data_IF_090711751359
#
_entry.id   IF_090711751359
#
_cell.length_a   1.000
_cell.length_b   1.000
_cell.length_c   1.000
_cell.angle_alpha   90.00
_cell.angle_beta   90.00
_cell.angle_gamma   90.00
#
_symmetry.space_group_name_H-M   'P 1'
#
loop_
_entity.id
_entity.type
_entity.pdbx_description
1 polymer ?
#
# COMPACT_ATOMS: atom_id res chain seq x y z
N UNK A 1 1.95 12.38 15.59
CA UNK A 1 1.42 13.49 14.92
C UNK A 1 1.57 13.08 13.54
N UNK A 2 0.38 13.05 12.87
CA UNK A 2 -0.06 12.66 11.23
C UNK A 2 -0.12 14.25 10.41
N UNK A 3 0.46 14.23 9.76
CA UNK A 3 0.14 15.63 8.87
C UNK A 3 0.28 14.77 7.24
N UNK A 4 -1.21 15.42 7.15
CA UNK A 4 -1.57 15.53 5.44
C UNK A 4 -1.72 16.80 4.85
N UNK A 5 -0.74 16.83 3.58
CA UNK A 5 -0.63 18.06 2.97
C UNK A 5 -1.40 18.11 1.67
N UNK A 6 -2.15 19.01 1.12
CA UNK A 6 -2.70 19.08 -0.11
C UNK A 6 -2.19 20.11 -0.93
N UNK A 7 -1.81 20.25 -1.80
CA UNK A 7 -1.41 21.69 -2.56
C UNK A 7 -0.59 22.21 -1.78
N UNK A 8 -0.17 23.59 -1.93
CA UNK A 8 0.37 24.60 -1.45
C UNK A 8 0.00 24.92 -0.35
N UNK A 9 -1.36 25.38 0.09
CA UNK A 9 -2.56 26.43 1.31
C UNK A 9 -2.81 25.21 2.44
N UNK A 10 -3.03 23.57 2.21
CA UNK A 10 -4.17 23.55 3.25
C UNK A 10 -3.17 21.98 3.81
N UNK A 11 -3.26 22.30 5.19
CA UNK A 11 -2.36 21.20 5.70
C UNK A 11 -3.43 20.84 7.07
N UNK A 12 -3.57 19.42 6.91
CA UNK A 12 -4.08 18.67 8.41
C UNK A 12 -3.73 18.12 9.23
N UNK A 13 -3.44 18.36 10.62
CA UNK A 13 -2.35 17.43 11.45
C UNK A 13 -3.74 16.57 12.39
N UNK A 14 -3.46 15.27 12.46
CA UNK A 14 -4.03 14.47 13.48
C UNK A 14 -3.17 13.89 14.52
N UNK A 15 -3.53 14.15 15.53
CA UNK A 15 -3.25 13.54 17.19
C UNK A 15 -3.56 11.99 17.59
N UNK A 16 -2.42 11.26 16.97
CA UNK A 16 -2.54 9.82 16.64
C UNK A 16 -2.96 9.16 17.87
N UNK A 17 -2.87 9.97 19.52
CA UNK A 17 -2.87 9.30 20.41
C UNK A 17 -4.37 9.43 20.66
N UNK A 18 -5.28 10.73 20.58
CA UNK A 18 -6.72 10.55 20.74
C UNK A 18 -7.70 10.83 19.63
N UNK A 19 -6.92 10.27 18.10
CA UNK A 19 -7.81 10.15 17.08
C UNK A 19 -8.06 11.44 16.44
N UNK A 20 -7.95 12.88 16.68
CA UNK A 20 -8.32 13.83 16.83
C UNK A 20 -7.47 15.31 15.18
N UNK A 21 -8.45 15.94 14.55
CA UNK A 21 -7.64 16.54 13.71
C UNK A 21 -7.51 17.82 14.91
N UNK A 22 -6.18 18.12 15.24
CA UNK A 22 -5.74 19.39 16.08
C UNK A 22 -5.32 20.17 14.85
N UNK A 23 -5.10 20.36 13.64
CA UNK A 23 -4.98 21.78 13.23
C UNK A 23 -5.40 21.74 11.33
N UNK A 24 -6.07 22.50 11.11
CA UNK A 24 -6.19 22.76 9.68
C UNK A 24 -5.76 24.48 9.36
N UNK A 25 -4.90 24.37 8.66
CA UNK A 25 -3.80 25.37 7.85
C UNK A 25 -4.45 25.45 6.72
N UNK A 26 -5.13 26.40 6.23
CA UNK A 26 -5.48 27.27 5.12
C UNK A 26 -4.69 28.32 4.70
N UNK A 27 -3.98 29.16 4.00
CA UNK A 27 -3.06 30.11 3.28
C UNK A 27 -2.40 30.55 4.91
N UNK A 28 -1.72 29.23 5.14
CA UNK A 28 -0.86 29.90 6.30
C UNK A 28 -1.89 30.09 7.60
N UNK A 29 -2.59 30.01 8.02
CA UNK A 29 -3.82 30.29 8.78
C UNK A 29 -4.30 29.11 9.84
N UNK A 30 -3.97 29.04 10.29
CA UNK A 30 -4.67 27.73 11.20
C UNK A 30 -6.01 27.94 11.24
N UNK A 31 -7.29 27.99 10.56
CA UNK A 31 -8.73 27.91 11.54
C UNK A 31 -9.28 27.09 12.12
N UNK A 32 -8.33 26.12 13.09
CA UNK A 32 -9.34 25.70 14.48
C UNK A 32 -8.61 26.38 15.71
N UNK A 33 -9.26 26.88 16.14
CA UNK A 33 -9.30 27.05 17.40
C UNK A 33 -9.23 25.94 18.50
N UNK A 34 -10.27 24.69 18.17
CA UNK A 34 -10.03 23.32 18.79
C UNK A 34 -10.46 22.46 18.38
N UNK A 35 -10.45 20.92 18.48
CA UNK A 35 -10.15 19.95 17.54
C UNK A 35 -11.75 19.97 17.33
N UNK A 36 -12.74 19.48 16.18
CA UNK A 36 -13.87 18.96 16.14
C UNK A 36 -13.99 17.75 16.97
N UNK A 37 -14.89 17.87 18.15
CA UNK A 37 -15.67 16.66 18.76
C UNK A 37 -16.99 16.51 18.48
N UNK A 38 -17.43 14.52 19.06
CA UNK A 38 -18.41 14.07 18.89
C UNK A 38 -19.13 14.64 20.23
N UNK A 39 -20.56 15.78 20.47
CA UNK A 39 -21.36 15.52 21.43
C UNK A 39 -22.59 15.00 21.28
N UNK A 40 -23.16 14.67 22.03
CA UNK A 40 -24.54 14.26 21.91
C UNK A 40 -25.60 15.09 22.95
N UNK A 41 -25.04 16.04 23.45
CA UNK A 41 -25.76 16.88 24.64
C UNK A 41 -25.74 17.99 24.34
N UNK A 42 -26.63 19.00 24.64
CA UNK A 42 -27.49 20.35 24.49
C UNK A 42 -27.66 20.53 26.00
N UNK A 43 -27.42 22.28 26.58
CA UNK A 43 -28.43 22.59 27.27
C UNK A 43 -30.34 22.63 27.02
N UNK A 44 -30.06 21.80 28.48
CA UNK A 44 -31.83 21.56 28.71
C UNK A 44 -32.67 22.96 28.32
N UNK A 45 -33.57 22.82 27.27
CA UNK A 45 -34.87 23.86 27.51
C UNK A 45 -35.74 23.61 28.47
N UNK A 46 -36.61 24.22 28.46
CA UNK A 46 -37.81 24.28 29.80
C UNK A 46 -38.57 23.00 29.11
N UNK A 47 -38.68 22.26 27.59
CA UNK A 47 -39.49 21.50 27.31
C UNK A 47 -38.50 20.06 27.81
N UNK A 48 -37.40 20.23 27.46
CA UNK A 48 -36.30 18.91 27.65
C UNK A 48 -36.42 18.21 28.86
N UNK A 49 -36.27 19.45 30.73
CA UNK A 49 -35.90 19.11 31.36
C UNK A 49 -37.13 18.43 32.07
N UNK A 50 -38.69 18.10 31.76
CA UNK A 50 -39.46 17.17 32.81
C UNK A 50 -39.29 15.49 32.29
N UNK A 51 -38.83 15.12 30.81
CA UNK A 51 -38.62 14.34 30.23
C UNK A 51 -37.59 13.77 29.97
N UNK A 52 -36.89 13.98 28.40
CA UNK A 52 -35.71 13.95 27.84
C UNK A 52 -35.07 13.99 28.53
N UNK A 53 -34.69 15.42 28.69
CA UNK A 53 -33.90 16.24 30.21
C UNK A 53 -33.44 15.15 31.39
N UNK A 54 -34.02 14.82 32.02
CA UNK A 54 -34.19 13.56 32.77
C UNK A 54 -33.16 12.25 32.62
N UNK A 55 -33.51 11.79 31.06
CA UNK A 55 -32.93 10.91 31.12
C UNK A 55 -31.33 10.65 30.68
N UNK A 56 -31.29 12.47 29.78
CA UNK A 56 -30.01 12.55 29.01
C UNK A 56 -29.03 12.90 30.50
N UNK A 57 -29.26 13.49 31.66
CA UNK A 57 -28.83 13.68 33.05
C UNK A 57 -28.61 12.25 34.08
N UNK A 58 -29.47 11.61 33.89
CA UNK A 58 -29.61 9.62 34.58
C UNK A 58 -28.49 9.22 33.77
N UNK A 59 -28.26 9.12 32.56
CA UNK A 59 -27.94 8.46 31.86
C UNK A 59 -26.24 8.86 31.11
N UNK A 60 -25.48 10.26 31.45
CA UNK A 60 -24.58 10.60 31.75
C UNK A 60 -24.43 11.40 29.93
N UNK A 61 -25.27 11.37 28.94
CA UNK A 61 -25.09 11.82 27.93
C UNK A 61 -24.23 13.13 27.94
N UNK A 62 -24.23 13.96 29.06
CA UNK A 62 -23.76 15.51 29.38
C UNK A 62 -21.84 15.22 29.69
N UNK A 63 -21.57 13.68 29.79
CA UNK A 63 -20.52 12.88 30.30
C UNK A 63 -19.90 12.50 29.32
N UNK A 64 -20.78 12.38 28.23
CA UNK A 64 -20.01 11.49 26.61
C UNK A 64 -18.26 12.00 26.68
N UNK A 65 -17.29 10.74 26.11
CA UNK A 65 -16.16 11.39 25.61
C UNK A 65 -16.40 10.56 24.55
N UNK A 66 -15.15 11.01 23.41
CA UNK A 66 -14.51 9.68 22.66
C UNK A 66 -14.17 9.17 22.56
N UNK A 67 -13.69 7.90 22.52
CA UNK A 67 -12.51 6.59 22.90
C UNK A 67 -11.93 6.32 21.58
N UNK A 68 -10.55 6.88 21.21
CA UNK A 68 -10.05 6.68 20.20
C UNK A 68 -9.75 4.87 19.96
N UNK A 69 -9.97 4.17 19.10
CA UNK A 69 -9.16 2.85 18.52
C UNK A 69 -7.68 2.52 18.02
N UNK A 70 -6.80 3.40 18.28
CA UNK A 70 -5.59 3.35 17.62
C UNK A 70 -4.99 3.67 16.01
N UNK A 71 -6.29 3.88 15.32
CA UNK A 71 -5.41 3.63 13.76
C UNK A 71 -6.79 4.47 13.25
N UNK A 72 -5.83 5.58 12.49
CA UNK A 72 -6.58 6.35 11.18
C UNK A 72 -6.32 5.52 9.64
N UNK A 73 -7.82 5.90 9.07
CA UNK A 73 -8.02 5.59 8.18
C UNK A 73 -7.94 6.31 6.91
N UNK A 74 -6.74 6.86 6.00
CA UNK A 74 -7.00 7.13 4.62
C UNK A 74 -7.40 6.58 3.51
N UNK A 75 -8.22 6.94 2.91
CA UNK A 75 -8.95 6.00 1.50
C UNK A 75 -8.28 7.27 0.32
N UNK A 76 -7.89 6.56 -0.53
CA UNK A 76 -7.51 7.17 -1.95
C UNK A 76 -8.23 6.84 -3.37
N UNK A 77 -9.06 7.58 -4.01
CA UNK A 77 -9.48 6.88 -4.89
C UNK A 77 -8.61 7.17 -6.31
N UNK A 78 -8.11 6.81 -7.21
CA UNK A 78 -7.87 7.15 -8.52
C UNK A 78 -8.15 6.07 -9.98
N UNK A 79 -8.06 7.03 -10.79
CA UNK A 79 -8.47 6.40 -12.29
C UNK A 79 -6.84 6.10 -12.74
N UNK A 80 -6.26 4.92 -12.76
CA UNK A 80 -4.77 4.70 -13.36
C UNK A 80 -5.45 3.92 -14.83
N UNK A 81 -4.86 4.79 -16.02
CA UNK A 81 -5.33 4.81 -17.47
C UNK A 81 -4.01 4.83 -18.32
N UNK A 82 -3.90 3.94 -19.32
CA UNK A 82 -2.53 5.23 -20.55
C UNK A 82 -3.03 5.81 -21.53
N UNK A 83 -2.32 6.59 -21.86
CA UNK A 83 -2.71 7.69 -22.96
C UNK A 83 -3.43 7.03 -23.93
N UNK A 84 -4.30 8.11 -24.77
CA UNK A 84 -4.95 7.29 -25.91
C UNK A 84 -6.22 6.44 -25.80
N UNK A 85 -6.09 5.55 -24.64
CA UNK A 85 -7.17 4.31 -24.64
C UNK A 85 -7.98 4.55 -23.50
N UNK A 86 -9.08 3.84 -23.78
CA UNK A 86 -9.88 4.30 -23.05
C UNK A 86 -10.23 3.33 -21.96
N UNK A 87 -9.69 2.15 -21.68
CA UNK A 87 -9.59 1.28 -20.47
C UNK A 87 -9.12 2.08 -19.31
N UNK A 88 -9.35 1.90 -18.17
CA UNK A 88 -8.55 2.13 -16.75
C UNK A 88 -8.95 1.08 -16.22
N UNK A 89 -8.00 1.24 -15.08
CA UNK A 89 -8.16 0.58 -13.64
C UNK A 89 -8.91 1.28 -12.41
N UNK A 90 -9.82 1.42 -11.99
CA UNK A 90 -10.42 2.10 -10.87
C UNK A 90 -10.06 1.76 -9.77
N UNK A 91 -9.30 2.62 -8.89
CA UNK A 91 -8.44 1.73 -7.54
C UNK A 91 -8.69 2.30 -6.51
N UNK A 92 -9.06 1.57 -5.19
CA UNK A 92 -9.61 2.09 -4.10
C UNK A 92 -8.30 1.77 -3.16
N UNK A 93 -7.60 2.75 -2.87
CA UNK A 93 -6.31 2.60 -1.63
C UNK A 93 -6.71 2.86 -0.78
N UNK A 94 -6.53 2.44 0.17
CA UNK A 94 -6.49 2.49 1.72
C UNK A 94 -5.78 2.01 2.57
N UNK A 95 -5.05 3.24 3.55
CA UNK A 95 -4.07 3.57 3.80
C UNK A 95 -4.42 3.32 5.62
N UNK A 96 -4.51 2.47 6.16
CA UNK A 96 -4.74 2.27 7.72
C UNK A 96 -3.08 2.38 8.68
N UNK A 97 -3.27 3.85 9.28
CA UNK A 97 -1.96 4.39 9.58
C UNK A 97 -2.13 3.65 11.63
N UNK A 98 -1.46 3.14 12.22
CA UNK A 98 -1.06 2.58 13.22
C UNK A 98 0.27 2.78 14.07
N UNK A 99 0.80 2.99 15.16
CA UNK A 99 2.06 2.91 16.04
C UNK A 99 3.09 1.57 15.32
N UNK A 100 2.28 0.58 14.97
CA UNK A 100 2.93 -0.83 14.25
C UNK A 100 3.43 -0.53 13.35
N UNK A 101 2.92 0.31 12.14
CA UNK A 101 3.31 0.48 10.80
C UNK A 101 2.04 0.86 9.73
N UNK A 102 1.53 0.57 8.64
CA UNK A 102 0.92 1.03 7.89
C UNK A 102 0.45 -0.13 6.81
N UNK A 103 -0.81 -0.68 7.22
CA UNK A 103 -1.67 -1.11 6.60
C UNK A 103 -2.30 -0.67 5.26
N UNK A 104 -1.97 -1.53 3.86
CA UNK A 104 -2.08 -0.41 2.33
C UNK A 104 -2.86 -2.24 1.96
N UNK A 105 -4.32 -1.48 2.31
CA UNK A 105 -5.39 -1.77 1.39
C UNK A 105 -5.75 -1.58 -0.02
N UNK A 106 -5.54 -2.40 -0.87
CA UNK A 106 -5.63 -2.23 -2.71
C UNK A 106 -7.26 -2.66 -3.07
N UNK A 107 -7.86 -2.16 -3.50
CA UNK A 107 -9.00 -2.66 -4.16
C UNK A 107 -8.97 -2.34 -5.68
N UNK A 108 -8.94 -2.65 -6.82
CA UNK A 108 -8.60 -2.35 -8.32
C UNK A 108 -9.89 -3.31 -9.33
N UNK A 109 -10.46 -2.23 -10.00
CA UNK A 109 -11.50 -2.97 -11.00
C UNK A 109 -11.25 -2.27 -12.23
N UNK A 110 -10.54 -3.18 -13.09
CA UNK A 110 -10.27 -3.06 -14.23
C UNK A 110 -11.59 -2.55 -15.35
N UNK A 111 -11.66 -1.80 -16.59
CA UNK A 111 -12.85 -1.48 -17.37
C UNK A 111 -12.51 -1.12 -18.26
N UNK A 112 -13.50 -0.98 -19.41
CA UNK A 112 -13.17 -0.18 -20.74
C UNK A 112 -12.98 -1.11 -21.68
N UNK A 113 -13.08 -0.48 -22.93
CA UNK A 113 -12.86 -0.61 -24.38
C UNK A 113 -11.44 -1.13 -24.39
N UNK A 114 -11.14 -2.29 -25.14
CA UNK A 114 -9.82 -2.42 -25.47
C UNK A 114 -9.43 -3.03 -24.14
N UNK A 115 -9.26 -3.30 -23.30
CA UNK A 115 -8.83 -3.56 -21.74
C UNK A 115 -7.72 -4.79 -22.26
N UNK A 116 -6.16 -4.64 -21.80
CA UNK A 116 -5.38 -5.73 -22.27
C UNK A 116 -5.97 -7.04 -21.20
N UNK A 117 -6.10 -8.24 -22.21
CA UNK A 117 -6.47 -9.44 -21.59
C UNK A 117 -5.59 -10.13 -20.43
N UNK A 118 -4.78 -9.26 -20.05
CA UNK A 118 -3.85 -9.94 -19.15
C UNK A 118 -3.06 -8.40 -18.63
N UNK A 119 -2.82 -8.58 -17.05
CA UNK A 119 -1.35 -7.75 -16.77
C UNK A 119 -0.01 -8.17 -16.15
N UNK A 120 0.91 -7.34 -16.63
CA UNK A 120 2.41 -8.19 -16.26
C UNK A 120 2.54 -8.02 -14.93
N UNK A 121 2.08 -7.19 -14.48
CA UNK A 121 2.04 -7.46 -12.53
C UNK A 121 0.87 -6.50 -11.92
N UNK A 122 0.26 -7.11 -10.58
CA UNK A 122 -0.22 -5.79 -10.01
C UNK A 122 0.40 -6.01 -8.22
N UNK A 123 0.74 -4.40 -7.86
CA UNK A 123 1.64 -4.45 -7.19
C UNK A 123 2.28 -2.73 -6.95
N UNK A 124 3.06 -2.44 -5.64
CA UNK A 124 3.46 -1.24 -5.12
C UNK A 124 5.25 -1.39 -5.88
N UNK A 125 5.34 -0.32 -5.95
CA UNK A 125 6.41 0.01 -6.25
C UNK A 125 7.46 1.23 -5.64
N UNK A 126 8.50 0.94 -5.06
CA UNK A 126 8.91 2.23 -3.93
C UNK A 126 10.60 2.24 -4.64
N UNK A 127 11.00 3.43 -3.51
CA UNK A 127 12.52 3.48 -3.54
C UNK A 127 13.00 3.75 -2.54
N UNK A 128 13.65 2.98 -1.93
CA UNK A 128 14.99 2.83 -0.62
C UNK A 128 15.63 3.43 -0.79
N UNK A 129 16.26 4.57 0.19
CA UNK A 129 17.94 5.24 0.23
C UNK A 129 18.86 3.73 0.03
N UNK A 130 19.90 4.12 -0.58
CA UNK A 130 21.10 3.38 -0.94
C UNK A 130 21.59 2.44 0.21
N UNK A 131 21.66 3.14 1.77
CA UNK A 131 22.00 2.14 2.75
C UNK A 131 20.70 1.20 3.27
N UNK A 132 19.78 1.20 2.67
CA UNK A 132 18.95 -0.61 3.04
C UNK A 132 19.03 -1.26 2.05
N UNK A 133 20.66 -2.02 1.66
CA UNK A 133 21.04 -2.85 1.21
C UNK A 133 20.88 -4.44 1.63
N UNK A 134 20.52 -4.39 2.73
CA UNK A 134 20.51 -6.09 3.29
C UNK A 134 19.18 -6.58 3.37
N UNK A 135 18.41 -7.28 2.30
CA UNK A 135 17.32 -7.97 1.51
C UNK A 135 17.07 -9.32 2.42
N UNK A 136 16.16 -9.80 3.26
CA UNK A 136 16.10 -11.21 3.59
C UNK A 136 14.48 -11.58 3.51
N UNK A 137 14.11 -12.77 3.02
CA UNK A 137 12.47 -12.82 2.96
C UNK A 137 12.52 -14.41 3.44
N UNK A 138 10.94 -14.49 4.02
CA UNK A 138 10.41 -16.16 4.03
C UNK A 138 9.36 -16.30 3.27
N UNK A 139 9.85 -17.27 2.33
CA UNK A 139 9.40 -17.80 0.93
C UNK A 139 9.93 -18.87 -0.02
N UNK A 140 9.54 -18.66 -1.28
CA UNK A 140 10.78 -19.26 -2.21
C UNK A 140 12.33 -18.63 -2.08
N UNK A 141 13.03 -19.66 -2.42
CA UNK A 141 14.66 -19.53 -2.73
C UNK A 141 15.75 -20.81 -2.80
N UNK A 142 16.57 -19.90 -3.01
CA UNK A 142 17.00 -18.95 -3.04
C UNK A 142 17.48 -18.11 -4.35
N UNK A 143 16.94 -19.03 -5.53
CA UNK A 143 17.11 -18.36 -6.48
C UNK A 143 15.58 -17.53 -7.12
N UNK A 144 15.20 -16.86 -8.20
CA UNK A 144 14.57 -16.30 -9.25
C UNK A 144 13.08 -17.75 -8.91
N UNK A 145 12.05 -17.16 -8.81
CA UNK A 145 11.14 -17.37 -9.31
C UNK A 145 9.91 -16.93 -9.77
N UNK A 146 9.29 -17.85 -11.14
CA UNK A 146 7.64 -17.17 -11.07
C UNK A 146 6.67 -18.04 -11.14
N UNK A 147 4.93 -17.31 -11.60
CA UNK A 147 4.18 -18.29 -10.93
C UNK A 147 4.10 -19.83 -11.74
N UNK A 148 4.95 -19.93 -12.67
CA UNK A 148 4.63 -21.45 -13.51
C UNK A 148 6.24 -21.76 -13.47
N UNK A 149 7.10 -21.23 -13.08
CA UNK A 149 8.56 -21.71 -12.82
C UNK A 149 9.04 -21.52 -11.33
N UNK A 150 8.81 -22.00 -10.56
CA UNK A 150 9.11 -21.97 -9.13
C UNK A 150 9.30 -23.59 -8.19
N UNK A 151 9.18 -24.44 -8.91
CA UNK A 151 9.37 -25.53 -7.97
C UNK A 151 10.66 -25.94 -7.95
N UNK A 152 11.32 -25.56 -8.14
CA UNK A 152 12.99 -26.02 -8.14
C UNK A 152 13.49 -24.97 -6.57
N UNK A 153 12.55 -23.86 -6.11
CA UNK A 153 13.04 -23.10 -5.42
C UNK A 153 12.19 -23.69 -3.82
N UNK A 154 12.49 -23.80 -3.06
CA UNK A 154 12.60 -24.33 -1.48
C UNK A 154 12.12 -22.94 -0.80
N UNK A 155 10.77 -23.02 0.27
CA UNK A 155 10.75 -22.76 1.02
C UNK A 155 11.89 -22.35 2.23
N UNK A 156 11.80 -21.33 2.70
CA UNK A 156 12.75 -20.93 3.78
C UNK A 156 12.82 -18.94 3.74
N UNK A 157 14.07 -18.94 4.55
CA UNK A 157 14.23 -17.90 5.42
C UNK A 157 16.17 -17.74 4.19
N UNK A 158 15.70 -16.41 3.42
CA UNK A 158 16.81 -16.30 2.29
C UNK A 158 17.64 -14.88 2.69
N UNK A 159 18.24 -14.68 1.80
CA UNK A 159 19.14 -13.49 2.05
C UNK A 159 19.75 -13.26 0.70
N UNK A 160 19.42 -12.29 -0.26
CA UNK A 160 19.74 -12.09 -1.82
C UNK A 160 19.13 -10.71 -2.21
N UNK A 161 19.75 -10.16 -3.40
CA UNK A 161 18.91 -9.17 -3.97
C UNK A 161 18.93 -9.66 -5.58
N UNK A 162 18.10 -9.00 -6.14
CA UNK A 162 17.49 -8.87 -7.72
C UNK A 162 16.73 -10.41 -8.06
N UNK A 163 16.21 -10.41 -9.14
CA UNK A 163 15.06 -11.43 -9.84
C UNK A 163 13.95 -11.55 -8.30
N UNK A 164 12.72 -11.95 -9.30
CA UNK A 164 11.53 -12.20 -8.98
C UNK A 164 11.49 -13.14 -7.86
N UNK A 165 10.68 -12.86 -6.57
CA UNK A 165 10.47 -13.90 -5.58
C UNK A 165 9.24 -14.66 -5.56
N UNK A 166 8.61 -15.56 -5.66
CA UNK A 166 7.30 -15.92 -5.46
C UNK A 166 6.68 -16.33 -3.66
N UNK A 167 5.49 -16.66 -3.75
CA UNK A 167 5.35 -17.05 -2.40
C UNK A 167 5.97 -16.49 -1.47
N UNK A 168 5.84 -15.35 -1.48
CA UNK A 168 6.87 -14.62 -0.25
C UNK A 168 5.73 -13.73 1.13
N UNK A 169 6.06 -14.36 2.30
CA UNK A 169 5.29 -14.34 3.16
C UNK A 169 5.86 -13.07 4.20
N UNK A 170 6.90 -12.91 4.07
CA UNK A 170 7.22 -11.34 4.49
C UNK A 170 8.92 -11.37 3.75
N UNK A 171 9.05 -9.72 3.77
CA UNK A 171 10.12 -9.59 2.99
C UNK A 171 10.76 -8.36 4.10
N UNK A 172 12.38 -8.38 4.15
CA UNK A 172 12.95 -6.68 5.03
C UNK A 172 13.83 -6.47 4.23
N UNK A 173 13.71 -5.12 4.04
CA UNK A 173 15.07 -4.87 3.72
C UNK A 173 15.53 -3.84 4.72
N UNK A 174 16.91 -3.94 5.35
CA UNK A 174 17.85 -3.06 6.61
C UNK A 174 18.95 -2.15 5.93
N UNK A 175 18.88 -1.57 6.77
CA UNK A 175 20.09 -0.60 6.44
C UNK A 175 21.63 -0.80 7.92
N UNK A 176 20.68 -1.75 8.75
CA UNK A 176 21.52 -2.55 10.07
C UNK A 176 20.68 -1.57 10.78
N UNK A 177 20.72 -0.05 11.34
CA UNK A 177 20.23 1.07 12.01
C UNK A 177 18.35 0.81 11.68
N UNK A 178 18.02 0.89 10.75
CA UNK A 178 16.50 0.71 10.00
C UNK A 178 15.84 -0.36 9.53
N UNK A 179 14.84 -1.08 9.80
CA UNK A 179 14.35 -1.96 8.76
C UNK A 179 12.96 -1.63 8.51
N UNK A 180 12.68 -1.96 7.16
CA UNK A 180 11.32 -1.66 6.99
C UNK A 180 11.01 -3.46 6.27
N UNK A 181 9.66 -3.96 7.13
CA UNK A 181 9.57 -4.93 6.88
C UNK A 181 7.93 -4.83 6.22
N UNK A 182 8.05 -5.70 5.34
CA UNK A 182 6.49 -6.26 4.24
C UNK A 182 6.17 -7.61 4.75
N UNK A 183 4.82 -7.45 4.66
CA UNK A 183 4.25 -8.44 5.25
C UNK A 183 2.46 -8.89 4.01
N UNK A 184 2.67 -9.97 3.56
CA UNK A 184 1.81 -10.31 2.65
C UNK A 184 1.23 -11.62 3.42
N UNK A 185 -0.58 -10.53 4.38
CA UNK A 185 -1.17 -11.66 5.28
C UNK A 185 -2.37 -12.76 4.63
N UNK A 186 -2.61 -12.75 3.45
CA UNK A 186 -3.42 -13.73 2.58
C UNK A 186 -2.81 -14.68 1.61
N UNK A 187 -3.58 -15.47 1.67
CA UNK A 187 -3.61 -16.27 0.37
C UNK A 187 -2.36 -17.23 0.31
N UNK A 188 -1.61 -17.10 -0.63
CA UNK A 188 -0.06 -17.85 -0.90
C UNK A 188 0.96 -16.81 -1.03
N UNK A 189 0.51 -15.80 -0.12
CA UNK A 189 1.86 -14.70 0.10
C UNK A 189 1.68 -13.74 -1.55
N UNK A 190 2.62 -12.38 -1.30
CA UNK A 190 3.15 -11.95 -2.74
C UNK A 190 4.42 -12.28 -2.93
N UNK A 191 4.91 -11.63 -4.03
CA UNK A 191 6.19 -11.62 -4.83
C UNK A 191 6.91 -10.50 -4.35
N UNK A 192 8.16 -10.12 -4.91
CA UNK A 192 8.82 -8.80 -4.23
C UNK A 192 10.22 -9.39 -5.31
N UNK A 193 10.67 -8.04 -5.77
CA UNK A 193 11.67 -8.11 -6.21
C UNK A 193 12.70 -6.35 -5.89
N UNK A 194 14.09 -6.19 -5.40
CA UNK A 194 15.10 -5.77 -5.09
C UNK A 194 16.05 -5.53 -6.15
N UNK A 195 16.14 -4.14 -6.49
CA UNK A 195 17.18 -3.85 -7.63
C UNK A 195 17.51 -2.25 -7.58
N UNK A 196 18.45 -2.15 -7.87
CA UNK A 196 19.01 -0.90 -8.18
C UNK A 196 18.32 -0.33 -9.61
N UNK A 197 17.63 -1.11 -10.15
CA UNK A 197 17.43 -0.74 -11.52
C UNK A 197 15.58 -0.25 -11.88
N UNK A 198 15.59 0.62 -12.46
CA UNK A 198 13.95 0.61 -12.47
C UNK A 198 13.30 0.04 -13.53
N UNK A 199 12.09 -0.07 -13.72
CA UNK A 199 11.67 -1.06 -14.85
C UNK A 199 11.77 -1.16 -16.33
N UNK A 200 11.90 0.38 -16.23
CA UNK A 200 12.35 1.21 -17.74
C UNK A 200 13.74 1.15 -18.00
N UNK A 201 14.36 1.19 -16.99
CA UNK A 201 16.03 0.81 -17.46
C UNK A 201 16.68 -0.17 -17.57
N UNK A 202 15.66 -1.43 -17.25
CA UNK A 202 15.52 -3.29 -17.89
C UNK A 202 15.07 -3.00 -19.35
N UNK A 203 14.23 -2.51 -19.17
CA UNK A 203 13.47 -2.76 -20.82
C UNK A 203 14.40 -2.05 -21.65
N UNK A 204 14.79 -1.08 -21.71
CA UNK A 204 15.50 0.10 -23.03
C UNK A 204 16.97 -0.10 -22.87
N UNK A 205 17.31 -1.49 -21.84
CA UNK A 205 18.62 -2.18 -22.55
C UNK A 205 19.21 -3.50 -23.03
N UNK A 206 19.14 -3.35 -23.82
CA UNK A 206 19.71 -4.45 -25.11
C UNK A 206 20.90 -5.16 -24.76
N UNK A 207 21.79 -4.92 -23.50
CA UNK A 207 22.93 -5.38 -23.57
C UNK A 207 23.38 -5.11 -21.79
N UNK A 208 23.79 -6.21 -21.38
CA UNK A 208 23.93 -5.88 -19.59
C UNK A 208 25.28 -5.14 -19.13
N UNK A 209 25.61 -3.97 -20.08
CA UNK A 209 27.06 -3.17 -19.63
C UNK A 209 26.06 -1.84 -19.82
N UNK A 210 25.22 -2.00 -20.94
CA UNK A 210 24.27 -0.58 -20.86
C UNK A 210 23.50 -0.16 -19.63
N UNK A 211 23.21 -1.20 -18.17
CA UNK A 211 22.44 -1.37 -17.14
C UNK A 211 23.72 -0.18 -16.33
N UNK A 212 25.17 -0.45 -15.93
CA UNK A 212 26.37 0.39 -15.15
C UNK A 212 25.43 2.11 -15.25
N UNK A 213 25.52 2.28 -16.46
CA UNK A 213 24.78 4.07 -16.63
C UNK A 213 23.70 4.05 -16.24
N UNK A 214 22.94 3.28 -15.64
CA UNK A 214 21.53 3.54 -15.60
C UNK A 214 20.55 3.32 -14.01
N UNK A 215 22.13 3.03 -13.13
CA UNK A 215 22.31 2.11 -12.02
C UNK A 215 21.57 3.41 -11.34
N UNK A 216 20.61 3.35 -10.36
CA UNK A 216 20.32 4.39 -9.27
C UNK A 216 20.93 4.00 -7.69
N UNK A 217 21.51 4.98 -6.78
CA UNK A 217 21.78 4.91 -5.60
C UNK A 217 20.81 4.10 -5.11
N UNK A 218 19.55 4.46 -5.23
CA UNK A 218 18.54 4.13 -4.43
C UNK A 218 18.16 2.66 -4.97
N UNK A 219 17.80 1.98 -3.91
CA UNK A 219 16.83 0.84 -4.43
C UNK A 219 15.34 0.55 -4.60
N UNK A 220 15.49 0.25 -5.78
CA UNK A 220 13.92 0.05 -6.45
C UNK A 220 13.19 -1.37 -5.65
N UNK A 221 12.36 -1.52 -4.96
CA UNK A 221 11.73 -2.31 -4.02
C UNK A 221 10.29 -2.52 -4.44
N UNK A 222 10.07 -3.50 -5.31
CA UNK A 222 8.50 -3.97 -5.92
C UNK A 222 8.18 -4.96 -5.01
N UNK A 223 6.79 -5.02 -4.52
CA UNK A 223 6.23 -5.70 -3.79
C UNK A 223 4.52 -5.96 -4.45
N UNK A 224 4.55 -6.57 -5.47
CA UNK A 224 3.43 -7.66 -6.05
C UNK A 224 2.63 -8.43 -5.47
N UNK A 225 1.87 -8.40 -5.13
CA UNK A 225 0.09 -9.42 -4.73
C UNK A 225 0.52 -10.21 -6.27
N UNK A 226 0.51 -9.97 -7.24
CA UNK A 226 0.57 -10.98 -8.03
C UNK A 226 1.20 -10.59 -9.66
N UNK A 227 2.11 -11.45 -10.45
CA UNK A 227 2.71 -11.43 -11.31
C UNK A 227 2.66 -12.69 -12.21
N UNK A 228 2.38 -12.29 -13.68
CA UNK A 228 2.12 -12.93 -14.77
C UNK A 228 3.51 -14.46 -14.71
N UNK A 229 2.85 -15.57 -15.30
CA UNK A 229 3.72 -16.60 -15.34
C UNK A 229 4.61 -16.20 -16.79
N UNK A 230 5.85 -16.79 -17.04
CA UNK A 230 6.77 -16.65 -18.44
C UNK A 230 6.22 -16.93 -19.49
N UNK A 231 5.86 -18.41 -19.33
CA UNK A 231 5.50 -19.33 -20.71
C UNK A 231 6.70 -20.06 -21.27
N UNK A 232 6.71 -20.00 -22.38
CA UNK A 232 7.48 -20.54 -22.97
C UNK A 232 7.51 -19.83 -25.01
N UNK A 233 6.61 -18.51 -24.70
CA UNK A 233 6.35 -17.73 -25.50
C UNK A 233 7.13 -17.74 -27.14
N UNK A 234 8.86 -17.31 -26.70
CA UNK A 234 9.65 -17.16 -27.72
C UNK A 234 9.61 -18.35 -28.92
N UNK A 235 9.53 -19.71 -28.31
CA UNK A 235 9.20 -21.04 -29.17
C UNK A 235 8.65 -21.93 -28.55
N UNK A 236 7.49 -21.56 -28.42
CA UNK A 236 6.55 -22.60 -27.67
C UNK A 236 5.31 -21.67 -27.31
N UNK A 237 4.37 -22.50 -26.48
CA UNK A 237 2.95 -21.68 -25.98
C UNK A 237 3.48 -20.68 -25.17
N UNK A 238 2.13 -19.66 -25.06
CA UNK A 238 1.92 -18.43 -24.79
C UNK A 238 1.84 -19.28 -23.07
N UNK A 239 2.01 -18.51 -21.95
CA UNK A 239 1.66 -18.75 -20.54
C UNK A 239 0.01 -19.02 -20.67
N UNK A 240 0.52 -20.47 -20.10
CA UNK A 240 -1.18 -21.21 -19.75
C UNK A 240 -1.70 -20.39 -18.93
N UNK A 241 -3.51 -20.65 -19.32
CA UNK A 241 -4.32 -19.52 -18.82
C UNK A 241 -4.33 -19.93 -17.23
N UNK A 242 -3.97 -20.95 -16.53
CA UNK A 242 -3.89 -21.22 -15.06
C UNK A 242 -2.78 -20.71 -14.33
N UNK A 243 -1.94 -19.95 -15.00
CA UNK A 243 -0.62 -19.25 -14.60
C UNK A 243 -0.56 -17.20 -15.13
N UNK A 244 -1.85 -17.29 -15.86
CA UNK A 244 -2.26 -16.13 -16.72
C UNK A 244 -2.37 -15.02 -15.80
N UNK A 245 -2.31 -13.89 -15.18
CA UNK A 245 -2.84 -13.34 -14.51
C UNK A 245 -3.57 -11.82 -15.43
N UNK A 246 -4.76 -12.76 -15.28
CA UNK A 246 -6.17 -11.91 -16.16
C UNK A 246 -6.58 -10.78 -15.52
N UNK A 247 -7.15 -9.51 -16.39
CA UNK A 247 -7.03 -8.38 -15.88
C UNK A 247 -8.79 -8.53 -15.72
N UNK A 248 -8.88 -9.26 -14.02
CA UNK A 248 -10.24 -9.12 -13.15
C UNK A 248 -10.22 -8.31 -12.06
N UNK A 249 -10.97 -8.46 -11.79
CA UNK A 249 -11.71 -7.45 -10.49
C UNK A 249 -10.34 -7.99 -9.17
N UNK A 250 -9.37 -6.97 -8.44
CA UNK A 250 -8.47 -7.63 -7.48
C UNK A 250 -8.85 -6.91 -6.57
N UNK A 251 -7.85 -7.61 -5.49
CA UNK A 251 -8.00 -6.79 -3.68
C UNK A 251 -6.45 -7.41 -3.22
N UNK A 252 -6.25 -6.66 -2.69
CA UNK A 252 -4.90 -7.30 -2.28
C UNK A 252 -4.50 -6.42 -0.62
N UNK A 253 -3.76 -6.87 -0.10
CA UNK A 253 -3.04 -5.76 1.04
C UNK A 253 -1.55 -6.19 1.37
N UNK A 254 -0.96 -5.33 1.91
CA UNK A 254 0.34 -5.35 2.45
C UNK A 254 0.11 -5.03 3.24
N UNK A 255 1.19 -5.42 4.53
CA UNK A 255 1.57 -4.53 5.92
C UNK A 255 2.90 -3.88 5.76
N UNK A 256 3.41 -2.49 6.45
CA UNK A 256 4.63 -2.17 6.37
C UNK A 256 4.95 -1.92 7.77
N UNK A 257 5.61 -2.85 8.27
CA UNK A 257 6.37 -2.61 9.56
C UNK A 257 7.59 -1.54 9.80
#
# INVERSE_FOLDING_TARGET
>A
MLRVVAGKDSQWTFDMSCGRLISWVKKGKNILSTPPVMDFYRALTDNDRPQDGKQWIEKRLHQTKDHFSDSVEVSVTARIAPPVFEWCVNTTTTYTLSPRGVRIHVHGKPQGINLPKTFARIGLTLQMPSQFNAVQWFGRGPGESYRDKKLSQKFGTWSSTGGNRTDVRWVSISSGERQLKATFPFGRGGNFCASHYTTEALDSSGHPFELKEKRLDDVVFRLDFAHHGLGTGSCGPKTLDQYALTSEEFQYEVWLE
#
